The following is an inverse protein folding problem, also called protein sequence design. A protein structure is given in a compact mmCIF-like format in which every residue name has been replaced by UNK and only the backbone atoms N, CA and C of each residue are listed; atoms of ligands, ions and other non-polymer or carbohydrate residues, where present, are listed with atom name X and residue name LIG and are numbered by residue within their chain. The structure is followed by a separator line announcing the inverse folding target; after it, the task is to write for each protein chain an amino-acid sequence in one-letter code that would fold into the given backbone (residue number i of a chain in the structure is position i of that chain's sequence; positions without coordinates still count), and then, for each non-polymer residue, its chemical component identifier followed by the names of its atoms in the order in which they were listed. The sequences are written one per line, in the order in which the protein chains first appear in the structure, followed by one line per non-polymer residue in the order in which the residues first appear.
data_IF_746527014979
#
_entry.id   IF_746527014979
#
_cell.length_a   1.000
_cell.length_b   1.000
_cell.length_c   1.000
_cell.angle_alpha   90.00
_cell.angle_beta   90.00
_cell.angle_gamma   90.00
#
_symmetry.space_group_name_H-M   'P 1'
#
loop_
_entity.id
_entity.type
_entity.pdbx_description
1 polymer ?
#
# COMPACT_ATOMS: atom_id res chain seq x y z
N UNK A 1 -46.09 -6.37 10.08
CA UNK A 1 -44.64 -6.17 11.12
C UNK A 1 -43.30 -5.84 11.25
N UNK A 2 -42.88 -5.63 11.65
CA UNK A 2 -41.44 -5.48 11.68
C UNK A 2 -40.66 -6.66 12.04
N UNK A 3 -39.60 -6.19 10.59
CA UNK A 3 -38.49 -7.67 10.35
C UNK A 3 -38.04 -8.01 11.73
N UNK A 4 -37.83 -8.63 12.26
CA UNK A 4 -37.45 -9.26 13.68
C UNK A 4 -35.53 -9.45 13.18
N UNK A 5 -35.42 -9.84 12.14
CA UNK A 5 -33.91 -9.88 11.68
C UNK A 5 -33.24 -8.05 11.56
N UNK A 6 -34.20 -7.32 11.47
CA UNK A 6 -34.09 -5.69 11.29
C UNK A 6 -33.19 -4.82 12.33
N UNK A 7 -31.96 -4.91 12.75
CA UNK A 7 -31.60 -4.33 13.86
C UNK A 7 -31.21 -3.00 13.78
N UNK A 8 -30.60 -1.92 14.67
CA UNK A 8 -30.42 -0.86 15.20
C UNK A 8 -28.86 -0.85 15.31
N UNK A 9 -27.98 0.09 13.87
CA UNK A 9 -26.63 -0.46 14.50
C UNK A 9 -26.24 0.51 14.38
N UNK A 10 -25.19 1.11 15.23
CA UNK A 10 -23.94 1.88 15.46
C UNK A 10 -22.55 2.19 14.80
N UNK A 11 -22.45 2.71 13.79
CA UNK A 11 -21.17 3.13 13.09
C UNK A 11 -20.34 4.06 14.14
N UNK A 12 -18.99 4.06 14.29
CA UNK A 12 -18.25 5.04 14.72
C UNK A 12 -17.44 5.00 13.86
N UNK A 13 -17.01 6.67 13.64
CA UNK A 13 -16.01 6.89 12.83
C UNK A 13 -16.49 6.60 11.00
N UNK A 14 -16.68 8.26 9.86
CA UNK A 14 -16.79 7.88 8.72
C UNK A 14 -15.56 8.00 7.77
N UNK A 15 -14.65 7.45 8.48
CA UNK A 15 -13.39 7.44 7.04
C UNK A 15 -14.37 6.00 6.04
N UNK A 16 -14.09 5.47 5.06
CA UNK A 16 -13.58 4.42 4.15
C UNK A 16 -14.40 3.35 4.88
N UNK A 17 -13.67 2.62 5.89
CA UNK A 17 -14.26 1.52 6.59
C UNK A 17 -15.69 1.41 7.24
N UNK A 18 -16.03 2.58 7.45
CA UNK A 18 -17.13 2.79 8.48
C UNK A 18 -18.31 3.16 7.22
N UNK A 19 -17.74 4.15 6.50
CA UNK A 19 -18.96 4.34 5.11
C UNK A 19 -19.38 3.28 4.32
N UNK A 20 -18.49 2.47 4.47
CA UNK A 20 -18.52 0.74 2.85
C UNK A 20 -19.05 0.06 4.11
N UNK A 21 -19.08 0.41 5.74
CA UNK A 21 -19.46 -0.87 6.68
C UNK A 21 -20.91 -0.44 6.63
N UNK A 22 -21.53 0.92 6.81
CA UNK A 22 -22.90 1.38 7.08
C UNK A 22 -23.31 0.94 5.43
N UNK A 23 -22.73 1.32 4.77
CA UNK A 23 -23.72 1.02 3.02
C UNK A 23 -24.00 -0.32 2.93
N UNK A 24 -23.03 -1.26 3.73
CA UNK A 24 -23.38 -2.70 3.65
C UNK A 24 -24.43 -3.11 4.70
N UNK A 25 -24.17 -2.63 5.72
CA UNK A 25 -25.55 -3.01 6.69
C UNK A 25 -26.82 -2.61 6.61
N UNK A 26 -26.96 -0.93 5.96
CA UNK A 26 -28.30 -0.11 5.33
C UNK A 26 -29.03 -1.24 4.04
N UNK A 27 -27.73 -1.92 3.05
CA UNK A 27 -28.09 -2.52 2.02
C UNK A 27 -28.59 -4.10 2.65
N UNK A 28 -28.79 -4.69 4.00
CA UNK A 28 -28.54 -5.53 4.20
C UNK A 28 -30.36 -5.43 5.20
N UNK A 29 -30.92 -4.35 5.16
CA UNK A 29 -31.56 -3.79 6.06
C UNK A 29 -32.16 -3.31 7.23
N UNK A 30 -30.55 -3.36 7.52
CA UNK A 30 -31.04 -2.41 9.52
C UNK A 30 -30.64 -0.84 9.34
N UNK A 31 -31.52 -0.85 10.31
CA UNK A 31 -31.21 0.79 10.47
C UNK A 31 -29.60 0.95 11.09
N UNK A 32 -28.68 2.18 10.23
CA UNK A 32 -27.68 2.21 10.30
C UNK A 32 -27.45 4.04 11.19
N UNK A 33 -26.81 4.17 12.23
CA UNK A 33 -26.49 5.48 12.71
C UNK A 33 -24.99 5.53 12.77
N UNK A 34 -24.54 6.28 11.81
CA UNK A 34 -23.20 6.85 11.50
C UNK A 34 -22.36 8.03 12.53
N UNK A 35 -21.74 7.91 13.65
CA UNK A 35 -21.27 8.89 13.94
C UNK A 35 -19.71 9.26 13.51
N UNK A 36 -19.53 10.54 12.96
CA UNK A 36 -17.91 11.27 13.35
C UNK A 36 -18.01 12.08 14.14
N UNK A 37 -16.67 12.25 14.68
CA UNK A 37 -15.81 13.33 15.46
C UNK A 37 -15.46 14.43 14.78
N UNK A 38 -15.24 14.47 13.57
CA UNK A 38 -14.81 15.60 12.48
C UNK A 38 -15.62 16.28 11.94
N UNK A 39 -15.56 17.54 11.41
CA UNK A 39 -16.84 18.15 10.41
C UNK A 39 -17.29 17.60 10.04
N UNK A 40 -16.34 16.58 8.64
CA UNK A 40 -17.32 15.90 8.02
C UNK A 40 -16.77 14.61 7.75
N UNK A 41 -17.16 13.71 6.90
CA UNK A 41 -16.64 12.45 6.25
C UNK A 41 -15.39 12.00 5.57
N UNK A 42 -14.71 11.18 5.80
CA UNK A 42 -13.54 10.94 4.48
C UNK A 42 -13.08 10.52 5.55
N UNK A 43 -12.25 10.81 6.88
CA UNK A 43 -11.23 10.47 7.53
C UNK A 43 -9.88 10.41 7.09
N UNK A 44 -8.92 9.48 6.52
CA UNK A 44 -7.61 9.45 5.92
C UNK A 44 -7.84 9.77 4.65
N UNK A 45 -8.66 9.78 4.02
CA UNK A 45 -9.02 9.90 2.27
C UNK A 45 -9.27 11.67 2.20
N UNK A 46 -9.33 12.54 3.28
CA UNK A 46 -10.11 13.83 3.14
C UNK A 46 -8.53 14.51 2.55
N UNK A 47 -8.82 15.78 1.80
CA UNK A 47 -8.32 16.46 1.08
C UNK A 47 -8.79 18.00 1.14
N UNK A 48 -7.24 18.57 1.45
CA UNK A 48 -7.43 19.78 1.45
C UNK A 48 -6.95 21.02 0.53
N UNK A 49 -7.92 21.82 -0.07
CA UNK A 49 -7.55 22.89 -1.26
C UNK A 49 -5.71 23.16 -1.09
N UNK A 50 -5.68 23.26 -2.46
CA UNK A 50 -4.23 23.73 -2.71
C UNK A 50 -4.60 24.09 -3.86
N UNK A 51 -4.52 25.68 -4.02
CA UNK A 51 -4.86 26.44 -5.60
C UNK A 51 -6.17 26.06 -5.94
N UNK A 52 -5.96 25.96 -7.31
CA UNK A 52 -7.39 25.04 -7.98
C UNK A 52 -7.57 23.81 -8.20
N UNK A 53 -6.39 22.93 -7.00
CA UNK A 53 -6.83 21.21 -6.97
C UNK A 53 -6.95 20.99 -5.13
N UNK A 54 -7.01 19.75 -5.19
CA UNK A 54 -7.35 18.95 -3.69
C UNK A 54 -6.23 18.15 -4.01
N UNK A 55 -5.66 18.36 -2.99
CA UNK A 55 -4.19 17.20 -2.11
C UNK A 55 -4.67 16.48 -0.69
N UNK A 56 -4.97 15.17 -1.08
CA UNK A 56 -5.30 14.45 0.12
C UNK A 56 -4.17 14.55 1.41
N UNK A 57 -4.46 14.61 2.75
CA UNK A 57 -3.54 14.83 3.67
C UNK A 57 -2.52 13.35 3.60
N UNK A 58 -3.25 12.39 3.11
CA UNK A 58 -2.08 10.96 2.80
C UNK A 58 -2.25 10.61 1.96
N UNK A 59 -1.19 10.41 1.09
CA UNK A 59 -1.23 9.86 -0.43
C UNK A 59 -1.49 8.31 -0.23
N UNK A 60 -2.68 8.04 -0.77
CA UNK A 60 -3.38 6.83 -1.15
C UNK A 60 -2.69 6.10 -2.84
N UNK A 61 -2.22 4.71 -2.33
CA UNK A 61 -2.39 4.01 -4.35
C UNK A 61 -3.39 3.42 -4.25
N UNK A 62 -4.02 2.88 -5.22
CA UNK A 62 -4.81 1.46 -5.74
C UNK A 62 -3.64 1.23 -6.54
N UNK A 63 -3.69 -0.45 -5.98
CA UNK A 63 -2.82 -1.55 -7.44
C UNK A 63 -4.10 -1.85 -8.07
N UNK A 64 -3.74 -2.71 -9.08
CA UNK A 64 -4.52 -3.26 -9.97
C UNK A 64 -4.92 -4.54 -9.76
N UNK A 65 -4.44 -4.96 -8.52
CA UNK A 65 -5.31 -6.46 -8.17
C UNK A 65 -6.14 -6.07 -7.02
N UNK A 66 -6.37 -4.75 -6.50
CA UNK A 66 -6.91 -4.37 -5.01
C UNK A 66 -8.54 -4.42 -5.92
N UNK A 67 -8.96 -5.43 -5.69
CA UNK A 67 -10.07 -5.59 -6.57
C UNK A 67 -11.59 -5.41 -5.49
N UNK A 68 -11.12 -5.07 -4.52
CA UNK A 68 -12.79 -4.77 -3.60
C UNK A 68 -13.11 -3.89 -3.83
N UNK A 69 -11.79 -2.30 -3.59
CA UNK A 69 -12.03 -1.20 -3.63
C UNK A 69 -12.18 -0.88 -4.96
N UNK A 70 -12.01 -1.37 -6.29
CA UNK A 70 -12.25 -1.31 -7.83
C UNK A 70 -13.64 -1.50 -7.93
N UNK A 71 -14.69 -2.53 -7.17
CA UNK A 71 -15.34 -3.22 -7.64
C UNK A 71 -16.70 -2.04 -6.85
N UNK A 72 -15.63 -1.47 -5.75
CA UNK A 72 -16.31 -0.57 -4.68
C UNK A 72 -16.93 1.04 -5.94
N UNK A 73 -15.67 1.40 -6.04
CA UNK A 73 -15.89 2.31 -7.37
C UNK A 73 -16.69 2.44 -8.45
N UNK A 74 -16.59 1.00 -9.09
CA UNK A 74 -17.67 0.86 -9.96
C UNK A 74 -19.02 0.63 -9.72
N UNK A 75 -19.19 -0.35 -8.21
CA UNK A 75 -20.67 0.13 -7.78
C UNK A 75 -21.30 1.34 -7.38
N UNK A 76 -20.36 2.53 -6.81
CA UNK A 76 -20.80 4.16 -6.46
C UNK A 76 -20.90 4.72 -8.27
N UNK A 77 -20.59 4.47 -9.28
CA UNK A 77 -20.24 4.80 -10.48
C UNK A 77 -19.24 5.86 -10.94
N UNK A 78 -18.07 5.00 -9.84
CA UNK A 78 -16.71 6.14 -10.04
C UNK A 78 -16.03 5.58 -10.48
N UNK A 79 -15.92 4.05 -11.37
CA UNK A 79 -14.95 3.31 -11.95
C UNK A 79 -14.60 3.56 -13.38
N UNK A 80 -15.06 4.56 -14.02
CA UNK A 80 -14.81 5.12 -15.71
C UNK A 80 -13.54 6.37 -14.83
N UNK A 81 -13.70 6.97 -13.61
CA UNK A 81 -12.59 7.76 -13.32
C UNK A 81 -11.51 7.52 -12.73
N UNK A 82 -11.28 6.50 -12.52
CA UNK A 82 -10.17 5.54 -11.92
C UNK A 82 -9.36 5.52 -13.34
N UNK A 83 -8.12 5.83 -12.97
CA UNK A 83 -6.39 5.85 -13.89
C UNK A 83 -6.11 5.29 -13.83
N UNK A 84 -5.21 4.28 -14.07
CA UNK A 84 -3.94 3.67 -14.06
C UNK A 84 -2.52 4.41 -14.74
N UNK A 85 -1.74 4.56 -13.78
CA UNK A 85 -0.50 5.34 -14.84
C UNK A 85 0.52 4.03 -14.49
N UNK A 86 1.90 4.12 -14.71
CA UNK A 86 2.69 3.57 -14.82
C UNK A 86 3.95 4.25 -14.24
N UNK A 87 4.48 3.98 -12.65
CA UNK A 87 5.28 4.73 -11.79
C UNK A 87 7.00 4.59 -11.96
N UNK A 88 7.64 5.80 -12.01
CA UNK A 88 9.09 5.23 -12.85
C UNK A 88 9.16 5.99 -11.61
N UNK A 89 10.04 5.02 -10.79
CA UNK A 89 10.82 4.62 -9.32
C UNK A 89 12.36 5.16 -9.85
N UNK A 90 12.81 5.97 -9.04
CA UNK A 90 14.08 5.93 -9.00
C UNK A 90 15.26 6.21 -7.49
N UNK A 91 16.02 5.59 -7.55
CA UNK A 91 16.87 5.50 -6.14
C UNK A 91 17.97 6.99 -6.34
N UNK A 92 17.78 7.75 -5.36
CA UNK A 92 18.57 8.82 -4.90
C UNK A 92 19.91 8.25 -4.20
N UNK A 93 21.12 8.71 -4.90
CA UNK A 93 22.17 8.37 -4.26
C UNK A 93 23.43 9.08 -4.67
N UNK A 94 24.38 9.66 -3.54
CA UNK A 94 24.94 10.63 -3.89
C UNK A 94 24.99 11.87 -4.98
N UNK A 95 23.51 12.79 -4.82
CA UNK A 95 22.95 13.58 -5.13
C UNK A 95 22.92 13.01 -7.29
N UNK A 96 22.66 12.14 -7.63
CA UNK A 96 22.46 11.59 -9.02
C UNK A 96 21.38 10.45 -8.28
N UNK A 97 20.28 10.20 -9.71
CA UNK A 97 19.12 9.64 -9.48
C UNK A 97 19.18 8.13 -10.65
N UNK A 98 19.33 6.88 -9.93
CA UNK A 98 19.24 5.87 -10.58
C UNK A 98 17.66 5.38 -10.99
N UNK A 99 17.67 5.05 -11.98
CA UNK A 99 16.52 4.50 -12.27
C UNK A 99 16.13 3.20 -11.62
N UNK A 100 14.97 2.49 -11.73
CA UNK A 100 14.95 1.67 -10.49
C UNK A 100 13.29 0.70 -10.73
N UNK A 101 12.76 1.30 -11.93
CA UNK A 101 11.77 0.43 -12.26
C UNK A 101 11.74 -0.93 -12.91
N UNK A 102 12.68 -1.11 -13.38
CA UNK A 102 12.69 -2.26 -14.87
C UNK A 102 13.85 -3.63 -13.81
N UNK A 103 13.58 -5.09 -14.60
CA UNK A 103 15.22 -5.77 -13.80
C UNK A 103 16.26 -5.17 -14.64
N UNK A 104 15.95 -4.35 -15.71
CA UNK A 104 17.50 -4.16 -16.76
C UNK A 104 17.80 -3.12 -15.70
N UNK A 105 16.75 -1.80 -14.95
CA UNK A 105 17.67 -0.62 -14.14
C UNK A 105 18.69 -1.34 -12.90
N UNK A 106 18.02 -2.59 -12.40
CA UNK A 106 18.38 -3.44 -11.74
C UNK A 106 20.23 -4.15 -11.74
N UNK A 107 20.18 -4.27 -13.22
CA UNK A 107 21.17 -4.99 -13.59
C UNK A 107 22.42 -3.70 -14.09
N UNK A 108 21.98 -2.77 -14.44
CA UNK A 108 22.95 -1.35 -14.30
C UNK A 108 23.06 -0.83 -13.38
N UNK A 109 22.65 -1.23 -11.93
CA UNK A 109 22.25 -0.44 -10.93
C UNK A 109 23.77 -0.62 -10.64
N UNK A 110 24.89 0.59 -10.52
CA UNK A 110 26.03 0.79 -10.24
C UNK A 110 26.48 0.71 -8.86
N UNK A 111 25.87 0.84 -7.91
CA UNK A 111 26.22 1.12 -6.51
C UNK A 111 26.46 -0.42 -5.38
N UNK A 112 25.93 -1.14 -6.56
CA UNK A 112 26.14 -2.60 -5.85
C UNK A 112 26.58 -3.84 -6.37
N UNK A 113 27.31 -4.42 -5.76
CA UNK A 113 28.78 -5.59 -6.84
C UNK A 113 28.10 -6.34 -7.84
N UNK A 114 28.17 -6.69 -9.12
CA UNK A 114 27.34 -7.24 -10.07
C UNK A 114 26.79 -8.70 -9.70
N UNK A 115 27.48 -9.72 -9.21
CA UNK A 115 27.07 -10.53 -8.72
C UNK A 115 25.73 -10.25 -7.73
N UNK A 116 25.85 -9.22 -6.96
CA UNK A 116 24.46 -9.37 -5.70
C UNK A 116 23.14 -8.57 -6.59
N UNK A 117 23.35 -7.92 -7.75
CA UNK A 117 22.41 -7.17 -8.34
C UNK A 117 21.33 -8.83 -9.11
N UNK A 118 22.34 -9.70 -9.31
CA UNK A 118 21.25 -10.99 -9.75
C UNK A 118 21.02 -11.79 -8.56
N UNK A 119 21.87 -11.93 -7.55
CA UNK A 119 20.99 -12.28 -5.99
C UNK A 119 20.07 -11.32 -5.49
N UNK A 120 19.88 -10.31 -6.08
CA UNK A 120 18.88 -9.69 -5.42
C UNK A 120 17.39 -9.58 -6.21
N UNK A 121 18.03 -9.66 -7.87
CA UNK A 121 17.13 -10.40 -8.60
C UNK A 121 16.50 -11.54 -8.47
N UNK A 122 16.89 -12.72 -7.73
CA UNK A 122 16.50 -13.94 -7.68
C UNK A 122 15.99 -13.87 -6.01
N UNK A 123 16.10 -13.01 -5.13
CA UNK A 123 15.57 -12.80 -4.30
C UNK A 123 14.12 -12.34 -4.04
N UNK A 124 13.97 -11.38 -4.99
CA UNK A 124 12.86 -10.54 -5.04
C UNK A 124 11.86 -11.52 -6.32
N UNK A 125 12.48 -12.98 -7.14
CA UNK A 125 11.56 -13.40 -7.82
C UNK A 125 10.98 -14.92 -6.42
N UNK A 126 11.76 -14.90 -5.55
CA UNK A 126 11.47 -16.07 -4.51
C UNK A 126 10.35 -15.41 -4.06
N UNK A 127 10.80 -14.42 -3.47
CA UNK A 127 9.95 -13.60 -2.19
C UNK A 127 8.44 -13.54 -2.68
N UNK A 128 8.12 -13.06 -3.82
CA UNK A 128 6.91 -13.19 -5.36
C UNK A 128 6.31 -14.19 -5.12
N UNK A 129 7.14 -15.90 -5.27
CA UNK A 129 6.26 -16.94 -4.82
C UNK A 129 6.22 -17.57 -3.92
N UNK A 130 6.38 -16.97 -3.08
CA UNK A 130 6.19 -17.35 -1.60
C UNK A 130 4.41 -17.03 -1.35
N UNK A 131 3.86 -18.40 -0.95
CA UNK A 131 2.87 -18.47 -0.57
C UNK A 131 2.59 -18.45 0.95
N UNK A 132 3.29 -19.50 1.39
CA UNK A 132 3.33 -19.39 2.96
C UNK A 132 4.26 -18.80 3.75
N UNK A 133 4.13 -17.62 4.52
CA UNK A 133 5.07 -17.06 5.25
C UNK A 133 5.18 -17.30 6.25
N UNK A 134 4.73 -18.20 6.42
CA UNK A 134 5.02 -18.84 8.09
C UNK A 134 6.46 -19.38 8.42
N UNK A 135 7.20 -20.42 7.41
CA UNK A 135 8.34 -20.45 7.21
C UNK A 135 9.88 -19.08 7.98
N UNK A 136 9.08 -17.92 7.63
CA UNK A 136 10.00 -16.63 7.69
C UNK A 136 9.42 -16.06 9.11
N UNK A 137 8.55 -16.12 9.75
CA UNK A 137 7.88 -15.60 10.95
C UNK A 137 9.00 -14.80 12.10
N UNK A 138 10.25 -16.21 12.19
CA UNK A 138 11.23 -16.10 13.51
C UNK A 138 12.42 -15.56 12.30
N UNK A 139 12.45 -14.96 11.07
CA UNK A 139 13.63 -14.63 10.51
C UNK A 139 12.90 -12.84 10.70
N UNK A 140 14.07 -12.29 11.11
CA UNK A 140 13.62 -10.54 9.84
C UNK A 140 14.08 -10.58 8.64
N UNK A 141 13.38 -9.38 8.35
CA UNK A 141 13.62 -9.07 7.00
C UNK A 141 14.87 -8.62 6.62
N UNK A 142 15.48 -7.93 7.33
CA UNK A 142 16.84 -7.83 7.28
C UNK A 142 18.03 -8.93 7.05
N UNK A 143 17.60 -9.69 8.19
CA UNK A 143 18.49 -11.37 7.87
C UNK A 143 18.19 -11.99 6.85
N UNK A 144 17.10 -11.84 6.38
CA UNK A 144 16.44 -12.88 5.09
C UNK A 144 17.22 -11.84 3.60
N UNK A 145 16.99 -10.68 3.52
CA UNK A 145 17.64 -10.05 2.84
C UNK A 145 19.17 -9.81 2.88
N UNK A 146 19.63 -10.04 3.44
CA UNK A 146 21.49 -9.67 3.45
C UNK A 146 21.13 -11.56 3.10
N UNK A 147 20.89 -12.25 3.84
CA UNK A 147 21.47 -13.85 3.42
C UNK A 147 20.75 -14.46 1.65
N UNK A 148 20.04 -13.77 0.92
CA UNK A 148 19.72 -14.01 0.06
C UNK A 148 20.34 -13.15 -1.19
N UNK A 149 20.24 -11.61 -0.82
CA UNK A 149 21.03 -10.57 -1.82
C UNK A 149 21.97 -10.14 -1.46
N UNK A 150 22.90 -10.31 -0.67
CA UNK A 150 24.04 -10.21 -0.36
C UNK A 150 24.24 -8.96 0.96
N UNK A 151 25.03 -8.62 1.89
CA UNK A 151 25.71 -7.14 2.72
C UNK A 151 25.36 -6.37 2.12
N UNK A 152 26.14 -5.94 0.92
CA UNK A 152 26.31 -4.83 -0.22
C UNK A 152 25.01 -4.78 -0.54
N UNK A 153 24.32 -5.12 -1.29
CA UNK A 153 22.95 -5.06 -1.55
C UNK A 153 22.30 -4.74 -0.43
N UNK A 154 22.35 -5.59 0.67
CA UNK A 154 20.99 -4.92 1.62
C UNK A 154 21.13 -3.41 2.31
N UNK A 155 22.92 -3.13 2.43
CA UNK A 155 23.12 -1.80 2.98
C UNK A 155 23.00 -0.62 2.08
N UNK A 156 22.68 -0.86 0.79
CA UNK A 156 22.92 0.19 -0.47
C UNK A 156 21.56 0.56 -0.78
N UNK A 157 20.95 -0.73 -0.70
CA UNK A 157 19.85 -1.08 -1.60
C UNK A 157 18.62 -1.07 -0.43
N UNK A 158 18.63 -2.01 0.45
CA UNK A 158 17.33 -2.55 1.28
C UNK A 158 16.99 -1.97 2.94
N UNK A 159 18.50 -1.71 2.94
CA UNK A 159 18.14 -0.98 4.68
C UNK A 159 17.77 0.37 4.24
N UNK A 160 18.39 1.34 3.57
CA UNK A 160 17.74 2.63 3.44
C UNK A 160 16.21 2.59 2.84
N UNK A 161 15.62 1.93 2.36
CA UNK A 161 14.33 1.57 2.27
C UNK A 161 13.34 0.78 3.32
N UNK A 162 13.85 0.05 3.50
CA UNK A 162 13.57 -0.60 4.96
C UNK A 162 13.23 0.55 6.11
N UNK A 163 14.18 1.37 6.16
CA UNK A 163 14.57 2.92 7.36
C UNK A 163 13.20 4.05 7.07
N UNK A 164 13.15 4.18 5.76
CA UNK A 164 12.11 4.39 5.24
C UNK A 164 11.10 4.60 5.29
N UNK A 165 10.34 3.17 5.40
CA UNK A 165 9.21 2.40 5.45
C UNK A 165 8.82 2.24 6.61
N UNK A 166 9.67 1.74 7.73
CA UNK A 166 9.57 1.24 9.10
C UNK A 166 10.25 1.29 10.14
N UNK A 167 11.24 2.62 9.91
CA UNK A 167 12.07 3.86 10.88
C UNK A 167 12.97 2.99 12.08
N UNK A 168 12.18 3.62 13.02
CA UNK A 168 12.76 1.94 14.50
C UNK A 168 12.99 0.55 14.30
N UNK A 169 12.01 0.27 13.78
CA UNK A 169 11.14 -1.06 13.54
C UNK A 169 11.89 -2.05 12.18
N UNK A 170 13.19 -1.27 11.66
CA UNK A 170 13.60 -1.80 10.16
C UNK A 170 14.84 -2.26 10.23
N UNK A 171 15.17 -2.78 11.52
CA UNK A 171 16.00 -3.91 12.35
C UNK A 171 15.88 -5.28 12.29
#
# INVERSE_FOLDING_TARGET
MPDPSRRRICVIGAGLTGLVSACTLLAAGHDVVLLESAPGPGGMITAFPMGSNRIEYIYHHIFTHDRLIIQLLDDIGLGDQLKWYRPRDALCAHYRLYPFSTPADLIRFPLIPFWQRFRTGLAVLQAGRLRDWSSLENETAARWLQRNSGREAYARLWQPLLRSKFDQDAD
#
